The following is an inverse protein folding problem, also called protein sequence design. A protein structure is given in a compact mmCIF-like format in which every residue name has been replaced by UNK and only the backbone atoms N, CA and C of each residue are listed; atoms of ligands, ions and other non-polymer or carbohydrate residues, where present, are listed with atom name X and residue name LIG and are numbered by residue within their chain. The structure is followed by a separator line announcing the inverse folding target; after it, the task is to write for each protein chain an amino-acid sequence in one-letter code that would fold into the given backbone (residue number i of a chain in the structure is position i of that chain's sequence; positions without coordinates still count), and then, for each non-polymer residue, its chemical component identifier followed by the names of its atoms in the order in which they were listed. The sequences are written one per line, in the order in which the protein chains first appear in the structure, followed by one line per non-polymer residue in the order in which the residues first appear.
data_IF_818306241190
#
_entry.id   IF_818306241190
#
_cell.length_a   1.000
_cell.length_b   1.000
_cell.length_c   1.000
_cell.angle_alpha   90.00
_cell.angle_beta   90.00
_cell.angle_gamma   90.00
#
_symmetry.space_group_name_H-M   'P 1'
#
loop_
_entity.id
_entity.type
_entity.pdbx_description
1 polymer ?
#
# COMPACT_ATOMS: atom_id res chain seq x y z
N UNK A 1 -17.13 22.17 6.56
CA UNK A 1 -16.31 21.51 5.50
C UNK A 1 -17.15 20.29 5.35
N UNK A 2 -17.22 20.36 3.87
CA UNK A 2 -17.37 18.23 3.83
C UNK A 2 -16.20 17.16 4.09
N UNK A 3 -16.79 16.22 3.83
CA UNK A 3 -15.74 15.18 3.87
C UNK A 3 -14.42 15.12 2.59
N UNK A 4 -13.43 14.69 3.10
CA UNK A 4 -12.76 14.35 1.95
C UNK A 4 -13.45 12.81 1.29
N UNK A 5 -12.93 13.12 0.11
CA UNK A 5 -13.05 11.58 -0.90
C UNK A 5 -11.75 10.68 -0.76
N UNK A 6 -11.65 9.03 -0.67
CA UNK A 6 -10.72 8.48 -0.92
C UNK A 6 -11.51 7.06 -1.13
N UNK A 7 -10.38 6.32 -1.31
CA UNK A 7 -10.19 4.79 -1.33
C UNK A 7 -11.67 4.11 -0.27
N UNK A 8 -11.41 4.45 0.68
CA UNK A 8 -12.77 3.85 1.90
C UNK A 8 -12.89 4.98 2.52
N UNK A 9 -14.01 4.85 2.72
CA UNK A 9 -15.30 6.24 3.16
C UNK A 9 -14.97 6.21 4.44
N UNK A 10 -13.95 5.68 5.22
CA UNK A 10 -13.95 5.88 6.75
C UNK A 10 -12.38 7.02 6.42
N UNK A 11 -12.00 7.81 5.30
CA UNK A 11 -10.96 8.79 5.39
C UNK A 11 -11.08 9.44 5.54
N UNK A 12 -12.58 10.68 6.40
CA UNK A 12 -12.14 11.80 7.18
C UNK A 12 -12.33 11.49 8.84
N UNK A 13 -12.82 10.13 9.24
CA UNK A 13 -13.15 9.73 10.55
C UNK A 13 -12.28 10.58 11.60
N UNK A 14 -10.71 10.24 11.22
CA UNK A 14 -9.98 11.44 11.93
C UNK A 14 -9.03 12.18 11.23
N UNK A 15 -8.08 13.32 11.49
CA UNK A 15 -6.62 13.74 10.74
C UNK A 15 -5.92 13.48 10.73
N UNK A 16 -5.21 12.56 11.73
CA UNK A 16 -4.23 11.21 11.33
C UNK A 16 -4.42 10.16 10.41
N UNK A 17 -5.55 9.82 10.27
CA UNK A 17 -5.88 8.83 9.55
C UNK A 17 -6.08 9.59 8.26
N UNK A 18 -6.45 10.87 7.82
CA UNK A 18 -6.77 11.64 6.69
C UNK A 18 -5.30 11.81 5.92
N UNK A 19 -4.44 12.41 7.12
CA UNK A 19 -3.34 12.86 6.34
C UNK A 19 -2.16 11.16 6.48
N UNK A 20 -2.73 10.16 6.62
CA UNK A 20 -1.90 9.17 5.96
C UNK A 20 -2.53 8.78 4.20
N UNK A 21 -3.89 9.02 4.21
CA UNK A 21 -4.35 8.84 2.96
C UNK A 21 -4.00 10.13 2.02
N UNK A 22 -3.83 11.01 2.73
CA UNK A 22 -3.05 12.35 1.59
C UNK A 22 -1.68 11.93 1.42
N UNK A 23 -0.67 11.10 2.56
CA UNK A 23 0.87 11.07 2.11
C UNK A 23 0.32 9.79 0.82
N UNK A 24 -0.40 9.15 0.98
CA UNK A 24 -0.23 8.10 -0.36
C UNK A 24 -0.52 8.76 -1.62
N UNK A 25 -2.08 9.17 -1.35
CA UNK A 25 -2.31 9.98 -2.63
C UNK A 25 -1.10 11.14 -3.30
N UNK A 26 -0.26 11.67 -3.00
CA UNK A 26 1.20 12.40 -3.00
C UNK A 26 1.94 11.51 -3.34
N UNK A 27 2.17 10.52 -2.60
CA UNK A 27 3.49 9.79 -3.01
C UNK A 27 3.10 8.94 -4.65
N UNK A 28 1.92 8.25 -4.95
CA UNK A 28 1.33 7.89 -6.03
C UNK A 28 1.49 8.86 -7.42
N UNK A 29 0.95 10.14 -7.25
CA UNK A 29 1.43 11.44 -8.21
C UNK A 29 3.07 11.94 -8.12
N UNK A 30 3.87 11.38 -7.48
CA UNK A 30 5.12 11.75 -7.36
C UNK A 30 5.51 10.27 -8.26
N UNK A 31 5.72 9.72 -8.45
CA UNK A 31 5.47 8.63 -8.50
C UNK A 31 5.20 8.17 -9.82
N UNK A 32 3.93 8.75 -10.14
CA UNK A 32 3.75 8.58 -11.72
C UNK A 32 4.73 9.43 -12.83
N UNK A 33 4.45 10.99 -11.65
CA UNK A 33 5.58 12.12 -12.72
C UNK A 33 6.61 11.26 -12.83
N UNK A 34 7.41 11.06 -11.99
CA UNK A 34 8.83 10.44 -12.26
C UNK A 34 8.92 9.57 -13.17
N UNK A 35 7.88 8.23 -13.52
CA UNK A 35 7.52 7.50 -14.25
C UNK A 35 7.05 8.17 -16.03
N UNK A 36 6.61 9.07 -15.70
CA UNK A 36 6.44 9.88 -17.04
C UNK A 36 7.43 10.24 -17.30
N UNK A 37 8.73 11.24 -17.02
CA UNK A 37 9.82 11.77 -17.08
C UNK A 37 10.96 10.55 -17.63
N UNK A 38 10.65 9.29 -17.15
CA UNK A 38 11.53 7.94 -17.49
C UNK A 38 10.87 7.79 -18.82
N UNK A 39 9.41 7.60 -18.67
CA UNK A 39 8.99 6.83 -20.05
C UNK A 39 8.05 7.62 -20.75
N UNK A 40 8.26 8.94 -21.70
CA UNK A 40 7.73 9.98 -22.16
C UNK A 40 6.44 9.47 -23.04
N UNK A 41 6.61 7.90 -23.66
CA UNK A 41 5.59 7.26 -24.61
C UNK A 41 4.51 6.54 -23.45
N UNK A 42 4.32 6.56 -22.58
CA UNK A 42 3.48 5.76 -21.13
C UNK A 42 2.46 6.84 -21.27
N UNK A 43 0.86 5.83 -21.83
CA UNK A 43 -0.06 6.77 -21.48
C UNK A 43 -0.50 6.80 -20.06
N UNK A 44 -1.77 7.77 -19.32
CA UNK A 44 -2.25 7.56 -18.10
C UNK A 44 -1.96 5.93 -17.79
N UNK A 45 -2.94 5.56 -18.18
CA UNK A 45 -3.28 4.52 -17.42
C UNK A 45 -2.30 3.72 -17.37
N UNK A 46 -0.91 3.21 -18.03
CA UNK A 46 -0.25 2.37 -17.21
C UNK A 46 0.67 3.48 -16.71
N UNK A 47 0.92 4.50 -16.50
CA UNK A 47 1.15 5.31 -15.51
C UNK A 47 0.53 5.27 -14.40
N UNK A 48 -0.49 5.54 -13.85
CA UNK A 48 -1.28 4.79 -13.21
C UNK A 48 -1.08 3.67 -12.21
N UNK A 49 -1.03 2.34 -13.16
CA UNK A 49 -1.18 1.14 -12.91
C UNK A 49 0.31 0.80 -12.32
N UNK A 50 1.79 1.11 -12.91
CA UNK A 50 2.61 1.34 -12.43
C UNK A 50 3.18 2.26 -11.34
N UNK A 51 2.44 3.16 -11.10
CA UNK A 51 2.43 4.00 -9.94
C UNK A 51 1.76 3.35 -8.65
N UNK A 52 0.75 2.90 -8.88
CA UNK A 52 -0.46 2.38 -7.97
C UNK A 52 0.21 0.80 -7.73
N UNK A 53 0.99 0.28 -8.35
CA UNK A 53 1.53 -1.15 -8.03
C UNK A 53 2.90 -0.71 -7.06
N UNK A 54 3.84 -0.03 -7.27
CA UNK A 54 4.74 0.50 -6.22
C UNK A 54 3.99 1.12 -5.07
N UNK A 55 2.69 1.88 -5.30
CA UNK A 55 2.88 2.01 -3.43
C UNK A 55 1.98 0.80 -3.08
N UNK A 56 1.31 -0.15 -3.87
CA UNK A 56 0.52 -1.53 -2.85
C UNK A 56 2.13 -2.05 -2.26
N UNK A 57 2.74 -2.25 -3.17
CA UNK A 57 4.40 -2.87 -2.72
C UNK A 57 5.06 -2.07 -1.56
N UNK A 58 4.41 -0.77 -1.52
CA UNK A 58 5.26 0.13 -0.14
C UNK A 58 4.17 -0.41 1.07
N UNK A 59 3.01 -0.10 0.56
CA UNK A 59 2.17 -0.59 2.26
C UNK A 59 2.57 -1.66 2.50
N UNK A 60 2.87 -3.09 1.12
CA UNK A 60 3.04 -4.40 1.98
C UNK A 60 4.40 -4.99 2.65
N UNK A 61 5.21 -3.82 2.26
CA UNK A 61 6.58 -4.01 3.04
C UNK A 61 6.85 -3.30 3.87
N UNK A 62 6.27 -1.94 4.76
CA UNK A 62 5.89 -1.67 5.54
C UNK A 62 5.36 -2.35 6.66
N UNK A 63 3.98 -2.62 6.39
CA UNK A 63 3.04 -3.59 6.93
C UNK A 63 3.99 -5.01 7.60
N UNK A 64 4.44 -5.85 6.83
CA UNK A 64 5.29 -6.91 7.36
C UNK A 64 6.62 -6.78 7.78
N UNK A 65 7.51 -5.62 7.29
CA UNK A 65 8.67 -5.67 7.85
C UNK A 65 9.10 -4.65 9.31
N UNK A 66 7.86 -4.03 9.07
CA UNK A 66 8.38 -2.97 10.16
C UNK A 66 6.79 -3.03 11.02
N UNK A 67 5.69 -3.33 10.77
CA UNK A 67 4.51 -2.96 12.00
C UNK A 67 4.27 -4.20 12.71
N UNK A 68 4.18 -5.65 11.75
CA UNK A 68 3.63 -6.50 12.06
C UNK A 68 4.84 -7.51 12.98
N UNK A 69 5.90 -7.15 13.04
CA UNK A 69 7.24 -7.72 13.58
C UNK A 69 6.48 -6.78 15.92
N UNK A 70 6.32 -5.58 15.28
CA UNK A 70 5.87 -5.00 16.16
C UNK A 70 4.69 -5.29 17.03
N UNK A 71 4.15 -6.00 16.25
CA UNK A 71 2.24 -6.03 17.06
C UNK A 71 2.29 -7.02 17.21
N UNK A 72 2.77 -8.47 16.65
CA UNK A 72 2.98 -10.06 17.22
C UNK A 72 3.61 -10.22 18.47
N UNK A 73 5.32 -9.55 17.88
CA UNK A 73 6.41 -10.07 18.95
C UNK A 73 7.15 -10.62 17.86
N UNK A 74 8.51 -11.38 18.88
CA UNK A 74 9.21 -11.93 17.49
C UNK A 74 9.07 -14.02 17.69
N UNK A 75 8.34 -14.13 18.78
CA UNK A 75 7.89 -15.68 18.78
C UNK A 75 6.33 -15.82 17.94
N UNK A 76 5.29 -14.97 17.70
CA UNK A 76 4.21 -15.10 17.44
C UNK A 76 4.78 -14.86 15.61
N UNK A 77 5.61 -13.90 15.29
CA UNK A 77 5.92 -14.11 14.34
C UNK A 77 6.67 -14.84 13.29
N UNK A 78 7.77 -15.54 13.96
CA UNK A 78 7.93 -16.88 13.34
C UNK A 78 7.22 -18.20 13.18
N UNK A 79 5.94 -17.98 14.42
CA UNK A 79 4.45 -19.31 14.15
C UNK A 79 3.88 -18.71 12.85
N UNK A 80 3.62 -17.75 12.95
CA UNK A 80 2.29 -17.33 12.08
C UNK A 80 2.51 -16.60 11.11
N UNK A 81 3.80 -16.29 10.54
CA UNK A 81 4.28 -15.60 9.51
C UNK A 81 5.86 -15.87 9.18
N UNK A 82 6.29 -17.31 8.74
CA UNK A 82 7.39 -17.58 8.64
C UNK A 82 7.75 -16.88 7.20
N UNK A 83 9.31 -17.09 6.87
CA UNK A 83 10.25 -16.49 5.63
C UNK A 83 9.02 -17.12 4.47
N UNK A 84 8.81 -15.51 4.39
CA UNK A 84 8.08 -16.04 2.27
C UNK A 84 8.73 -17.15 1.41
N UNK A 85 8.07 -18.18 0.91
CA UNK A 85 9.04 -18.45 -0.20
C UNK A 85 8.52 -18.53 -1.81
N UNK A 86 7.14 -18.39 -1.93
CA UNK A 86 6.27 -18.71 -2.73
C UNK A 86 4.83 -18.09 -3.18
N UNK A 87 4.33 -17.44 -4.15
CA UNK A 87 2.71 -17.63 -4.10
C UNK A 87 2.36 -18.83 -4.00
N UNK A 88 0.87 -19.65 -3.57
CA UNK A 88 0.33 -20.33 -3.53
C UNK A 88 -1.27 -20.07 -3.80
N UNK A 89 -1.57 -20.97 -4.89
CA UNK A 89 -3.47 -20.66 -5.27
C UNK A 89 -4.12 -21.41 -4.48
N UNK A 90 -3.55 -22.13 -3.90
CA UNK A 90 -4.59 -23.16 -2.71
C UNK A 90 -5.34 -22.41 -1.69
N UNK A 91 -4.02 -21.16 -0.95
CA UNK A 91 -4.46 -20.34 0.05
C UNK A 91 -5.25 -19.57 0.13
N UNK A 92 -6.34 -19.48 0.96
CA UNK A 92 -7.15 -18.75 1.23
C UNK A 92 -7.29 -17.34 0.99
N UNK A 93 -7.08 -16.44 0.83
CA UNK A 93 -6.76 -14.84 0.72
C UNK A 93 -7.88 -13.83 1.54
N UNK A 94 -8.80 -14.39 1.57
CA UNK A 94 -10.26 -13.33 2.30
C UNK A 94 -10.18 -13.01 3.74
N UNK A 95 -10.67 -12.22 4.21
CA UNK A 95 -10.45 -11.77 5.74
C UNK A 95 -11.73 -12.71 6.42
N UNK A 96 -11.12 -13.15 7.32
CA UNK A 96 -11.89 -14.08 8.15
C UNK A 96 -13.24 -13.35 8.83
#
# INVERSE_FOLDING_TARGET
IPCFLAGDSRSSEMPELTSMHTLFLREHNRLATELKRLNPCWNGEKLYQEARKIVGAMVQIITYRDYLPLVLGPEAMRKYLPEYRSYNDSVDPRIA
#
